data_IF_153552750817
#
_entry.id   IF_153552750817
#
_cell.length_a   1.000
_cell.length_b   1.000
_cell.length_c   1.000
_cell.angle_alpha   90.00
_cell.angle_beta   90.00
_cell.angle_gamma   90.00
#
_symmetry.space_group_name_H-M   'P 1'
#
loop_
_entity.id
_entity.type
_entity.pdbx_description
1 polymer ?
#
# COMPACT_ATOMS: atom_id res chain seq x y z
N UNK A 1 -13.47 -17.38 8.90
CA UNK A 1 -12.89 -16.92 7.26
C UNK A 1 -13.06 -18.15 6.83
N UNK A 2 -14.03 -18.94 6.49
CA UNK A 2 -13.70 -20.10 5.32
C UNK A 2 -13.00 -19.34 3.65
N UNK A 3 -11.80 -19.79 3.77
CA UNK A 3 -10.90 -18.99 2.91
C UNK A 3 -10.99 -20.59 1.87
N UNK A 4 -11.76 -20.06 0.82
CA UNK A 4 -11.74 -21.41 -0.11
C UNK A 4 -9.86 -21.62 -0.36
N UNK A 5 -9.54 -22.89 -0.44
CA UNK A 5 -8.48 -23.14 -1.13
C UNK A 5 -7.69 -22.78 -2.14
N UNK A 6 -8.76 -22.60 -3.08
CA UNK A 6 -9.00 -22.50 -4.62
C UNK A 6 -7.69 -20.66 -4.68
N UNK A 7 -7.57 -20.28 -3.25
CA UNK A 7 -7.19 -18.67 -3.22
C UNK A 7 -5.76 -18.80 -2.95
N UNK A 8 -5.91 -19.73 -2.22
CA UNK A 8 -4.30 -19.81 -2.06
C UNK A 8 -3.42 -20.26 -2.50
N UNK A 9 -1.90 -19.62 -2.82
CA UNK A 9 -1.26 -20.10 -3.73
C UNK A 9 -0.13 -21.46 -3.31
N UNK A 10 0.08 -22.03 -3.69
CA UNK A 10 1.35 -23.62 -3.47
C UNK A 10 2.06 -23.36 -2.67
N UNK A 11 2.97 -22.09 -2.68
CA UNK A 11 4.04 -21.55 -2.53
C UNK A 11 3.73 -20.91 -1.18
N UNK A 12 2.49 -21.14 -0.44
CA UNK A 12 2.39 -20.55 0.73
C UNK A 12 1.97 -18.79 0.95
N UNK A 13 1.28 -18.39 0.04
CA UNK A 13 0.90 -17.26 0.13
C UNK A 13 -0.24 -16.70 0.16
N UNK A 14 -1.07 -15.74 0.25
CA UNK A 14 -2.35 -15.33 -0.30
C UNK A 14 -2.79 -13.56 -0.36
N UNK A 15 -3.24 -13.32 -1.24
CA UNK A 15 -3.57 -12.09 -1.79
C UNK A 15 -5.14 -11.57 -1.37
N UNK A 16 -5.07 -10.76 -0.88
CA UNK A 16 -6.63 -10.61 -0.65
C UNK A 16 -6.73 -9.05 -0.65
N UNK A 17 -8.04 -8.70 -1.32
CA UNK A 17 -8.88 -6.79 -1.36
C UNK A 17 -10.08 -7.34 -1.29
N UNK A 18 -10.39 -6.15 -0.20
CA UNK A 18 -11.76 -5.52 -0.10
C UNK A 18 -12.79 -6.63 -0.50
N UNK A 19 -13.04 -6.81 -1.64
CA UNK A 19 -14.24 -7.62 -1.82
C UNK A 19 -14.37 -9.17 -2.79
N UNK A 20 -12.69 -9.29 -3.17
CA UNK A 20 -12.43 -10.29 -3.71
C UNK A 20 -12.98 -11.87 -3.50
N UNK A 21 -12.62 -12.14 -2.23
CA UNK A 21 -12.61 -13.52 -1.32
C UNK A 21 -14.79 -13.82 -0.63
N UNK A 22 -15.22 -12.87 -0.77
CA UNK A 22 -17.00 -13.09 -0.49
C UNK A 22 -17.70 -12.65 -1.62
N UNK A 23 -17.37 -11.80 -2.74
CA UNK A 23 -17.64 -10.55 -3.30
C UNK A 23 -17.74 -11.37 -4.72
N UNK A 24 -18.63 -10.98 -5.76
CA UNK A 24 -18.61 -12.21 -6.93
C UNK A 24 -17.67 -11.04 -7.75
N UNK A 25 -17.10 -11.61 -8.49
CA UNK A 25 -16.31 -11.31 -9.63
C UNK A 25 -16.64 -10.09 -10.49
N UNK A 26 -18.24 -9.89 -10.60
CA UNK A 26 -18.82 -9.39 -11.38
C UNK A 26 -19.16 -7.63 -10.84
N UNK A 27 -18.50 -7.75 -9.72
CA UNK A 27 -18.75 -6.23 -8.93
C UNK A 27 -16.96 -5.42 -9.05
N UNK A 28 -16.51 -6.10 -9.55
CA UNK A 28 -15.06 -6.09 -9.92
C UNK A 28 -14.19 -4.77 -8.82
N UNK A 29 -14.53 -4.38 -7.87
CA UNK A 29 -14.15 -4.13 -6.56
C UNK A 29 -13.03 -4.44 -6.52
N UNK A 30 -11.66 -4.14 -6.42
CA UNK A 30 -10.49 -4.50 -5.91
C UNK A 30 -10.09 -5.68 -6.47
N UNK A 31 -10.58 -5.92 -7.89
CA UNK A 31 -9.82 -7.00 -9.06
C UNK A 31 -8.66 -6.45 -9.89
N UNK A 32 -8.51 -5.40 -9.94
CA UNK A 32 -7.45 -4.27 -10.49
C UNK A 32 -6.06 -4.32 -9.49
N UNK A 33 -6.48 -4.62 -8.52
CA UNK A 33 -5.39 -4.17 -7.26
C UNK A 33 -4.97 -5.58 -6.75
N UNK A 34 -5.73 -6.38 -6.47
CA UNK A 34 -5.53 -7.99 -6.55
C UNK A 34 -4.51 -8.67 -7.71
N UNK A 35 -5.15 -8.57 -8.71
CA UNK A 35 -4.29 -8.55 -10.02
C UNK A 35 -2.65 -7.91 -9.84
N UNK A 36 -2.90 -6.84 -9.77
CA UNK A 36 -1.57 -5.92 -10.05
C UNK A 36 -0.69 -6.50 -9.03
N UNK A 37 -0.92 -6.38 -7.31
CA UNK A 37 -0.20 -7.37 -6.49
C UNK A 37 0.27 -9.02 -6.45
N UNK A 38 -0.14 -9.93 -7.39
CA UNK A 38 0.30 -10.69 -7.80
C UNK A 38 0.79 -10.91 -8.82
N UNK A 39 0.67 -9.70 -9.99
CA UNK A 39 1.83 -9.73 -10.89
C UNK A 39 3.11 -9.30 -9.90
N UNK A 40 3.14 -8.36 -9.46
CA UNK A 40 4.72 -7.87 -8.95
C UNK A 40 5.14 -8.96 -7.91
N UNK A 41 4.15 -9.58 -7.03
CA UNK A 41 4.37 -10.80 -5.80
C UNK A 41 4.83 -11.83 -6.51
N UNK A 42 4.25 -12.49 -7.41
CA UNK A 42 4.50 -13.78 -8.04
C UNK A 42 5.78 -14.33 -8.45
N UNK A 43 6.51 -12.90 -9.22
CA UNK A 43 8.24 -13.32 -9.58
C UNK A 43 9.17 -13.63 -8.18
N UNK A 44 8.44 -13.21 -7.15
CA UNK A 44 9.34 -12.83 -6.09
C UNK A 44 9.38 -14.15 -4.84
N UNK A 45 7.75 -14.65 -4.88
CA UNK A 45 7.22 -15.58 -3.96
C UNK A 45 7.79 -17.02 -4.44
N UNK A 46 7.51 -17.28 -6.25
CA UNK A 46 7.11 -18.03 -6.75
C UNK A 46 8.70 -18.79 -7.36
N UNK A 47 9.79 -18.85 -6.60
CA UNK A 47 11.11 -18.83 -7.15
C UNK A 47 11.63 -19.88 -6.12
N UNK A 48 13.23 -20.49 -6.53
CA UNK A 48 13.15 -21.28 -5.69
C UNK A 48 14.13 -20.75 -4.72
N UNK A 49 14.54 -18.98 -5.53
CA UNK A 49 15.67 -17.56 -4.72
C UNK A 49 14.19 -17.41 -4.18
N UNK A 50 14.24 -18.06 -2.59
CA UNK A 50 12.87 -17.45 -1.75
C UNK A 50 14.17 -15.89 -1.26
N UNK A 51 13.89 -14.94 -2.27
CA UNK A 51 14.52 -13.31 -2.18
C UNK A 51 13.99 -13.27 -0.83
N UNK A 52 14.81 -12.84 0.67
CA UNK A 52 14.99 -11.85 1.47
C UNK A 52 14.13 -10.92 1.33
N UNK A 53 12.84 -10.76 0.98
CA UNK A 53 11.80 -9.62 1.13
C UNK A 53 12.15 -8.70 2.24
N UNK A 54 12.20 -7.60 2.21
CA UNK A 54 12.90 -6.64 3.48
C UNK A 54 11.52 -5.79 3.48
N UNK A 55 10.69 -5.48 5.18
CA UNK A 55 9.43 -4.49 4.88
C UNK A 55 9.55 -3.60 3.69
N UNK A 56 11.10 -3.19 3.54
CA UNK A 56 11.06 -1.44 2.56
C UNK A 56 10.49 -2.00 1.11
N UNK A 57 10.98 -3.43 0.76
CA UNK A 57 10.85 -3.60 -0.47
C UNK A 57 9.21 -4.13 -0.47
N UNK A 58 8.41 -4.46 0.53
CA UNK A 58 7.08 -4.69 0.51
C UNK A 58 6.47 -2.88 0.30
N UNK A 59 6.87 -2.54 1.17
CA UNK A 59 6.08 -1.05 0.72
C UNK A 59 6.42 -0.18 -0.50
N UNK A 60 7.43 -0.37 -0.44
CA UNK A 60 8.23 0.12 -2.44
C UNK A 60 7.32 -0.87 -3.39
N UNK A 61 7.17 -1.73 -3.10
CA UNK A 61 6.30 -2.93 -4.70
C UNK A 61 5.06 -2.67 -4.43
N UNK A 62 4.10 -2.71 -2.81
CA UNK A 62 2.68 -2.35 -2.61
C UNK A 62 1.88 -1.37 -2.35
N UNK A 63 2.46 -0.55 -1.19
CA UNK A 63 2.14 0.49 -0.50
C UNK A 63 2.04 1.91 -1.49
N UNK A 64 3.02 1.44 -1.77
CA UNK A 64 3.63 2.75 -2.81
C UNK A 64 3.90 2.74 -4.04
N UNK A 65 3.38 2.14 -4.70
CA UNK A 65 3.37 1.43 -5.94
C UNK A 65 2.24 2.10 -6.61
N UNK A 66 2.40 2.72 -8.03
CA UNK A 66 1.42 3.08 -8.89
C UNK A 66 1.08 2.39 -10.36
N UNK A 67 1.21 0.85 -10.22
CA UNK A 67 1.14 0.32 -11.10
C UNK A 67 -0.13 -0.17 -11.26
N UNK A 68 -0.30 -0.30 -12.41
CA UNK A 68 -1.25 -1.43 -12.90
C UNK A 68 -1.71 -2.26 -14.30
N UNK A 69 -2.06 -3.12 -13.46
CA UNK A 69 -1.86 -5.15 -14.53
C UNK A 69 -2.28 -4.49 -15.60
N UNK A 70 -3.68 -4.15 -15.58
CA UNK A 70 -4.75 -3.84 -16.89
C UNK A 70 -4.19 -3.15 -17.52
N UNK A 71 -3.50 -1.91 -17.03
CA UNK A 71 -3.07 -1.34 -18.55
C UNK A 71 -1.53 -1.50 -19.09
N UNK A 72 -0.91 -2.63 -17.83
CA UNK A 72 0.24 -3.09 -17.94
C UNK A 72 1.58 -1.45 -17.40
N UNK A 73 0.68 -0.67 -17.12
CA UNK A 73 1.28 0.57 -16.78
C UNK A 73 1.95 0.78 -15.61
N UNK A 74 3.07 1.25 -15.22
CA UNK A 74 4.10 2.03 -13.95
C UNK A 74 3.70 3.34 -14.33
N UNK A 75 2.54 4.38 -13.65
CA UNK A 75 2.39 5.50 -13.91
C UNK A 75 3.56 6.47 -13.36
N UNK A 76 3.83 6.03 -12.42
CA UNK A 76 5.34 7.08 -12.32
C UNK A 76 6.26 6.82 -13.35
N UNK A 77 6.69 5.88 -13.61
CA UNK A 77 7.67 5.64 -14.46
C UNK A 77 7.49 6.11 -15.83
N UNK A 78 6.23 5.61 -16.43
CA UNK A 78 5.75 5.83 -17.74
C UNK A 78 5.22 6.63 -17.88
N UNK A 79 3.93 7.82 -17.47
CA UNK A 79 3.55 8.91 -17.22
C UNK A 79 4.59 9.89 -18.00
N UNK A 80 5.68 10.23 -18.01
CA UNK A 80 6.36 10.81 -18.85
C UNK A 80 6.03 10.30 -20.40
N UNK A 81 6.19 9.69 -20.45
CA UNK A 81 6.15 8.35 -21.74
C UNK A 81 4.74 8.50 -22.50
N UNK A 82 3.64 8.99 -21.90
CA UNK A 82 2.34 8.93 -22.24
C UNK A 82 1.68 10.22 -22.98
N UNK A 83 1.35 9.51 -24.21
CA UNK A 83 1.17 10.91 -25.37
C UNK A 83 0.25 11.70 -25.24
N UNK A 84 -0.62 11.18 -24.06
CA UNK A 84 -1.89 12.26 -23.69
C UNK A 84 -1.64 12.79 -22.11
N UNK A 85 -0.02 13.74 -21.86
CA UNK A 85 0.37 14.74 -21.13
C UNK A 85 -0.04 15.54 -20.71
N UNK A 86 -1.51 15.77 -21.92
CA UNK A 86 -2.27 17.06 -21.16
C UNK A 86 -3.13 17.18 -19.50
N UNK A 87 -3.03 16.00 -19.47
CA UNK A 87 -4.37 16.17 -18.50
C UNK A 87 -3.51 15.66 -17.03
N UNK A 88 -2.42 14.92 -17.12
CA UNK A 88 -1.72 14.73 -15.73
C UNK A 88 -2.40 13.84 -14.66
N UNK A 89 -3.67 13.67 -14.93
CA UNK A 89 -4.71 13.08 -14.07
C UNK A 89 -4.95 10.90 -14.15
N UNK A 90 -5.04 10.83 -13.25
CA UNK A 90 -5.23 9.54 -13.27
C UNK A 90 -6.67 8.82 -12.12
N UNK A 91 -7.04 8.18 -12.06
CA UNK A 91 -8.22 8.03 -11.17
C UNK A 91 -7.71 6.88 -10.22
N UNK A 92 -7.31 7.17 -8.91
CA UNK A 92 -6.99 6.73 -7.96
C UNK A 92 -7.80 5.37 -7.33
N UNK A 93 -9.03 4.60 -7.72
CA UNK A 93 -9.11 3.50 -7.51
C UNK A 93 -8.49 2.54 -7.89
N UNK A 94 -7.89 2.00 -8.96
CA UNK A 94 -7.31 0.91 -9.35
C UNK A 94 -6.05 0.66 -8.95
N UNK A 95 -5.59 1.44 -8.07
CA UNK A 95 -3.99 1.26 -7.54
C UNK A 95 -3.82 0.71 -5.96
N UNK A 96 -2.67 0.19 -5.90
CA UNK A 96 -3.10 -0.22 -4.29
C UNK A 96 -2.91 0.93 -3.14
N UNK A 97 -2.35 1.81 -3.55
CA UNK A 97 -2.32 3.10 -2.25
C UNK A 97 -3.77 4.12 -3.11
N UNK A 98 -4.55 4.11 -2.34
CA UNK A 98 -5.70 4.81 -2.81
C UNK A 98 -6.25 6.44 -1.92
N UNK A 99 -6.78 7.00 -2.40
CA UNK A 99 -6.97 8.40 -1.61
C UNK A 99 -7.33 7.91 -0.23
N UNK A 100 -7.78 7.11 -0.22
CA UNK A 100 -8.86 6.27 1.07
C UNK A 100 -7.83 5.68 1.87
N UNK A 101 -6.41 5.09 1.60
CA UNK A 101 -5.38 4.60 2.39
C UNK A 101 -4.75 5.82 3.56
N UNK A 102 -5.30 5.59 4.55
CA UNK A 102 -4.66 5.92 5.84
C UNK A 102 -3.86 5.46 6.85
N UNK A 103 -2.95 3.97 6.24
CA UNK A 103 -1.83 3.25 6.71
C UNK A 103 -1.25 2.14 6.03
N UNK A 104 -0.03 2.08 6.41
CA UNK A 104 0.15 0.55 6.02
C UNK A 104 0.93 -0.24 6.72
N UNK A 105 0.95 -1.57 6.63
CA UNK A 105 1.46 -1.95 8.31
C UNK A 105 2.70 -3.67 7.25
N UNK A 106 3.52 -3.76 7.71
CA UNK A 106 3.69 -5.45 7.51
C UNK A 106 4.90 -5.54 8.64
N UNK A 107 4.12 -7.05 8.69
CA UNK A 107 4.77 -7.44 10.27
C UNK A 107 6.22 -8.40 9.48
N UNK A 108 6.93 -8.20 10.12
CA UNK A 108 8.30 -8.74 9.82
C UNK A 108 8.75 -10.16 11.25
N UNK A 109 8.03 -10.91 10.69
CA UNK A 109 8.30 -11.83 12.23
C UNK A 109 9.73 -12.45 12.23
N UNK A 110 9.77 -13.28 13.05
CA UNK A 110 11.08 -14.25 13.92
C UNK A 110 11.29 -15.25 12.89
N UNK A 111 12.23 -15.81 12.96
CA UNK A 111 13.25 -16.70 12.67
C UNK A 111 12.91 -18.23 13.44
N UNK A 112 12.24 -19.53 13.11
CA UNK A 112 12.14 -20.23 13.89
C UNK A 112 13.14 -20.21 15.27
N UNK A 113 12.87 -20.87 16.51
CA UNK A 113 13.65 -20.76 17.70
C UNK A 113 14.06 -19.48 18.04
N UNK A 114 13.71 -18.20 17.54
CA UNK A 114 14.03 -16.84 17.69
C UNK A 114 12.85 -16.20 19.55
N UNK A 115 13.49 -15.43 19.64
CA UNK A 115 11.93 -14.90 20.67
C UNK A 115 11.33 -13.77 19.96
N UNK A 116 9.67 -14.14 19.96
CA UNK A 116 8.70 -14.00 19.64
C UNK A 116 8.75 -12.22 20.16
N UNK A 117 8.98 -11.88 20.83
CA UNK A 117 9.13 -10.41 21.36
C UNK A 117 9.44 -9.60 20.20
N UNK A 118 10.64 -10.44 19.55
CA UNK A 118 11.11 -9.91 18.65
C UNK A 118 10.71 -9.27 17.09
N UNK A 119 9.60 -9.89 17.15
CA UNK A 119 8.74 -9.22 15.98
C UNK A 119 8.74 -8.04 15.96
N UNK A 120 8.68 -7.51 14.52
CA UNK A 120 8.47 -5.97 14.48
C UNK A 120 7.61 -5.54 13.61
N UNK A 121 6.97 -4.94 13.95
CA UNK A 121 5.57 -3.79 13.07
C UNK A 121 6.28 -2.76 12.30
N UNK A 122 6.81 -3.08 11.19
CA UNK A 122 6.88 -1.70 10.61
C UNK A 122 5.98 -1.11 10.07
N UNK A 123 5.24 0.70 10.47
CA UNK A 123 4.02 1.12 10.44
C UNK A 123 4.05 2.29 9.16
N UNK A 124 3.26 2.76 8.91
CA UNK A 124 2.85 3.85 8.08
C UNK A 124 2.14 4.51 8.57
N UNK A 125 1.87 5.73 9.40
CA UNK A 125 0.75 6.38 9.08
C UNK A 125 0.37 7.81 8.27
N UNK A 126 -0.81 7.43 7.89
CA UNK A 126 -0.98 8.74 7.00
C UNK A 126 -0.80 7.79 5.17
N UNK A 127 -0.87 8.76 4.03
CA UNK A 127 -0.90 7.85 2.58
C UNK A 127 0.79 7.82 2.87
N UNK A 128 0.79 5.97 1.97
CA UNK A 128 2.20 5.66 2.34
C UNK A 128 3.38 6.06 1.45
N UNK A 129 2.81 6.69 0.43
CA UNK A 129 3.90 7.50 -0.53
C UNK A 129 4.47 8.63 0.24
N UNK A 130 3.44 9.26 0.87
CA UNK A 130 3.89 10.78 1.70
C UNK A 130 4.67 10.58 3.50
N UNK A 131 4.09 9.21 3.67
CA UNK A 131 5.00 8.96 4.98
C UNK A 131 5.87 8.22 4.93
N UNK A 132 6.76 7.78 6.04
CA UNK A 132 8.20 7.56 6.56
C UNK A 132 7.43 6.06 7.57
N UNK A 133 8.20 5.02 6.74
CA UNK A 133 7.69 3.73 7.97
C UNK A 133 9.19 3.53 9.15
N UNK A 134 8.29 3.44 10.21
CA UNK A 134 8.77 3.27 11.34
C UNK A 134 8.41 1.59 12.31
N UNK A 135 9.61 1.18 13.07
CA UNK A 135 9.13 0.16 13.44
C UNK A 135 8.67 0.25 15.10
N UNK A 136 8.12 -0.58 15.48
CA UNK A 136 6.98 -1.03 16.38
C UNK A 136 7.13 -2.52 17.12
N UNK A 137 7.83 -2.69 18.09
CA UNK A 137 8.58 -3.68 18.78
C UNK A 137 7.55 -4.58 19.84
N UNK A 138 6.72 -6.03 19.47
CA UNK A 138 6.28 -6.48 20.10
C UNK A 138 6.48 -6.17 21.80
N UNK A 139 7.83 -6.66 21.83
CA UNK A 139 8.20 -6.60 23.47
C UNK A 139 8.39 -5.18 24.05
N UNK A 140 8.06 -4.28 23.47
CA UNK A 140 8.46 -2.87 23.79
C UNK A 140 7.33 -1.84 23.35
N UNK A 141 6.13 -2.14 24.55
CA UNK A 141 5.16 -1.62 24.44
C UNK A 141 4.83 -0.23 25.19
N UNK A 142 5.69 0.22 26.05
CA UNK A 142 5.94 1.45 26.81
C UNK A 142 5.98 2.65 26.27
N UNK A 143 7.09 2.66 25.24
CA UNK A 143 7.93 3.44 24.37
C UNK A 143 7.76 3.77 23.03
N UNK A 144 6.46 4.86 22.87
CA UNK A 144 6.03 5.18 21.83
C UNK A 144 7.00 6.57 21.27
N UNK A 145 7.61 6.65 20.12
CA UNK A 145 7.87 7.96 19.74
C UNK A 145 7.00 9.20 19.70
N UNK A 146 7.11 10.30 20.67
CA UNK A 146 6.45 11.73 20.91
C UNK A 146 5.63 11.82 19.23
N UNK A 147 6.39 11.81 18.35
CA UNK A 147 5.99 12.03 16.78
C UNK A 147 4.50 11.40 16.52
N UNK A 148 4.82 10.12 16.93
CA UNK A 148 3.64 9.08 16.27
C UNK A 148 2.67 8.92 17.27
N UNK A 149 2.53 9.50 19.10
CA UNK A 149 1.87 9.26 20.02
C UNK A 149 0.42 10.31 19.41
N UNK A 150 -0.29 9.82 19.57
CA UNK A 150 -1.77 10.75 19.67
C UNK A 150 -1.85 12.39 20.35
N UNK A 151 -2.31 13.59 20.27
CA UNK A 151 -2.37 14.59 21.19
C UNK A 151 -3.59 14.25 21.64
N UNK A 152 -3.92 15.07 22.69
CA UNK A 152 -5.31 15.35 22.89
C UNK A 152 -6.65 15.11 22.36
N UNK A 153 -6.43 15.60 20.88
CA UNK A 153 -7.70 15.57 20.08
C UNK A 153 -7.45 14.43 19.17
N UNK A 154 -6.48 13.36 19.05
CA UNK A 154 -6.17 12.53 18.41
C UNK A 154 -5.80 12.51 17.59
N UNK A 155 -4.61 13.80 17.19
CA UNK A 155 -3.55 14.03 16.41
C UNK A 155 -2.09 13.30 16.32
N UNK A 156 -1.81 12.80 15.16
CA UNK A 156 0.04 12.50 15.20
C UNK A 156 0.60 13.06 14.59
N UNK A 157 1.98 14.36 14.87
CA UNK A 157 2.21 15.02 13.91
C UNK A 157 2.82 13.73 12.93
N UNK A 158 3.51 12.86 12.92
CA UNK A 158 3.65 12.08 11.87
C UNK A 158 2.37 11.88 10.12
N UNK A 159 1.41 11.30 11.21
CA UNK A 159 0.49 11.26 10.50
C UNK A 159 -0.07 12.64 9.81
N UNK A 160 -0.22 13.42 10.25
CA UNK A 160 -1.33 14.64 10.23
C UNK A 160 -0.11 15.50 8.50
N UNK A 161 1.47 14.92 8.68
CA UNK A 161 2.24 15.80 7.60
C UNK A 161 2.09 15.08 6.72
N UNK A 162 1.76 13.58 6.73
CA UNK A 162 1.40 12.90 6.03
C UNK A 162 0.58 13.17 5.18
N UNK A 163 -0.69 13.44 5.31
CA UNK A 163 -2.19 14.14 5.63
C UNK A 163 -2.30 15.23 4.34
N UNK A 164 -1.11 15.69 5.37
CA UNK A 164 -0.85 17.32 4.67
C UNK A 164 -0.49 17.21 3.12
N UNK A 165 0.79 16.76 3.02
CA UNK A 165 1.51 15.94 1.80
C UNK A 165 0.89 15.43 0.46
N UNK A 166 -0.31 14.76 1.33
CA UNK A 166 -1.01 14.15 0.25
C UNK A 166 -2.33 15.07 -0.02
N UNK A 167 -3.08 16.10 0.57
CA UNK A 167 -3.37 16.80 -0.09
C UNK A 167 -2.75 17.97 -0.81
N UNK A 168 -1.92 18.21 0.02
CA UNK A 168 -0.94 19.81 -1.23
C UNK A 168 -0.13 19.32 -2.40
N UNK A 169 -0.18 17.71 -3.04
CA UNK A 169 0.95 17.32 -3.88
C UNK A 169 0.15 16.25 -4.28
N UNK A 170 -0.19 15.45 -3.47
CA UNK A 170 -0.76 14.00 -4.61
C UNK A 170 -2.18 13.74 -5.23
N UNK A 171 -3.14 14.58 -4.34
CA UNK A 171 -4.76 14.68 -4.82
C UNK A 171 -5.35 16.08 -4.34
N UNK A 172 -5.47 15.94 -6.11
CA UNK A 172 -6.05 17.80 -6.17
C UNK A 172 -7.66 17.13 -6.53
N UNK A 173 -8.22 18.71 -6.19
CA UNK A 173 -10.22 18.49 -6.08
C UNK A 173 -10.34 19.23 -7.71
N UNK A 174 -10.97 18.72 -8.48
CA UNK A 174 -12.04 19.02 -9.46
C UNK A 174 -13.27 19.68 -9.20
N UNK A 175 -13.16 20.67 -9.08
CA UNK A 175 -14.09 22.12 -8.97
C UNK A 175 -15.24 21.17 -9.86
N UNK A 176 -15.34 20.99 -11.14
CA UNK A 176 -16.11 20.90 -12.05
C UNK A 176 -16.91 19.19 -12.05
N UNK A 177 -16.41 18.39 -11.57
CA UNK A 177 -17.31 17.42 -11.20
C UNK A 177 -17.79 16.85 -9.55
N UNK A 178 -17.00 17.39 -8.96
CA UNK A 178 -16.94 17.33 -7.58
C UNK A 178 -15.95 16.27 -7.17
N UNK A 179 -15.05 15.62 -7.99
CA UNK A 179 -14.28 14.78 -7.40
C UNK A 179 -12.72 14.67 -7.31
N UNK A 180 -12.06 14.22 -6.61
CA UNK A 180 -10.43 14.02 -6.33
C UNK A 180 -9.84 13.60 -8.04
N UNK A 181 -8.74 14.08 -7.99
CA UNK A 181 -7.70 13.37 -8.88
C UNK A 181 -6.41 13.05 -8.59
N UNK A 182 -6.11 12.48 -9.30
CA UNK A 182 -3.93 12.12 -8.85
C UNK A 182 -3.20 13.16 -9.43
N UNK A 183 -2.60 13.64 -9.21
CA UNK A 183 -1.47 14.83 -9.78
C UNK A 183 -0.87 13.93 -10.31
N UNK A 184 -0.40 13.34 -11.50
CA UNK A 184 1.23 12.39 -11.41
C UNK A 184 2.09 13.57 -11.94
N UNK A 185 2.31 14.64 -12.13
CA UNK A 185 3.07 15.88 -11.96
C UNK A 185 3.88 15.81 -10.45
N UNK A 186 3.22 15.17 -9.38
CA UNK A 186 3.56 15.76 -8.01
C UNK A 186 4.18 14.63 -7.03
N UNK A 187 3.56 13.37 -7.42
CA UNK A 187 4.05 11.90 -7.69
C UNK A 187 5.10 11.53 -8.14
#
# INVERSE_FOLDING_TARGET
FDVNDEVASPYGYRIVTNYCISGRREDDKGVERQMTALEIMRPLLETDRKTDLTPQDIFSLLSRSYKNSFTGLDYVRDYRKLVSKKTGIAVDQDFIPRRSTSCSVVFHGVRPGSNPLSTVMWTVLGYPACAAAFPLMVGETDILPDYVKPDAAGHSQLCDIAMDLKSENVFKWNVSNGSHYMDMESV
#
